data_IF_141691007188
#
_entry.id   IF_141691007188
#
_cell.length_a   1.000
_cell.length_b   1.000
_cell.length_c   1.000
_cell.angle_alpha   90.00
_cell.angle_beta   90.00
_cell.angle_gamma   90.00
#
_symmetry.space_group_name_H-M   'P 1'
#
loop_
_entity.id
_entity.type
_entity.pdbx_description
1 polymer ?
#
# COMPACT_ATOMS: atom_id res chain seq x y z
N UNK A 1 -19.39 -10.65 10.41
CA UNK A 1 -18.85 -11.79 10.45
C UNK A 1 -19.32 -11.98 8.80
N UNK A 2 -20.31 -12.12 8.51
CA UNK A 2 -20.92 -12.09 6.76
C UNK A 2 -20.08 -11.09 5.91
N UNK A 3 -20.02 -9.73 6.01
CA UNK A 3 -19.73 -8.67 5.58
C UNK A 3 -18.17 -9.17 5.21
N UNK A 4 -17.28 -9.12 6.50
CA UNK A 4 -15.74 -9.77 6.09
C UNK A 4 -15.87 -10.55 5.56
N UNK A 5 -16.45 -12.27 5.86
CA UNK A 5 -16.17 -13.38 4.61
C UNK A 5 -16.58 -12.94 3.23
N UNK A 6 -17.67 -11.73 3.01
CA UNK A 6 -17.63 -11.77 1.36
C UNK A 6 -16.83 -10.70 1.31
N UNK A 7 -16.06 -9.59 1.84
CA UNK A 7 -14.77 -8.80 1.64
C UNK A 7 -13.68 -9.77 1.09
N UNK A 8 -13.47 -11.00 1.92
CA UNK A 8 -12.17 -11.38 1.89
C UNK A 8 -12.38 -12.59 0.50
N UNK A 9 -13.56 -13.28 0.40
CA UNK A 9 -13.51 -13.72 -1.50
C UNK A 9 -13.77 -12.83 -2.13
N UNK A 10 -14.21 -11.80 -2.69
CA UNK A 10 -14.08 -10.78 -3.21
C UNK A 10 -12.51 -10.77 -3.67
N UNK A 11 -11.79 -10.52 -2.62
CA UNK A 11 -10.70 -10.07 -2.52
C UNK A 11 -9.96 -11.08 -3.33
N UNK A 12 -10.16 -11.86 -2.16
CA UNK A 12 -9.15 -13.48 -3.39
C UNK A 12 -9.50 -13.93 -4.70
N UNK A 13 -10.53 -13.64 -4.93
CA UNK A 13 -10.91 -13.59 -6.53
C UNK A 13 -10.12 -12.35 -7.01
N UNK A 14 -10.32 -11.24 -6.44
CA UNK A 14 -9.57 -10.27 -7.82
C UNK A 14 -7.90 -10.46 -7.77
N UNK A 15 -7.31 -11.00 -6.15
CA UNK A 15 -6.20 -11.66 -6.64
C UNK A 15 -5.86 -12.40 -7.61
N UNK A 16 -6.82 -13.22 -7.40
CA UNK A 16 -6.30 -14.41 -8.39
C UNK A 16 -6.57 -14.42 -9.99
N UNK A 17 -7.42 -13.31 -10.49
CA UNK A 17 -7.91 -12.69 -11.62
C UNK A 17 -5.92 -11.61 -12.03
N UNK A 18 -5.35 -11.27 -10.64
CA UNK A 18 -4.22 -10.32 -10.75
C UNK A 18 -3.05 -10.78 -11.16
N UNK A 19 -3.26 -11.97 -10.82
CA UNK A 19 -2.13 -13.41 -11.28
C UNK A 19 -2.28 -13.60 -12.59
N UNK A 20 -3.98 -13.64 -13.23
CA UNK A 20 -3.52 -14.27 -14.85
C UNK A 20 -3.45 -13.04 -15.58
N UNK A 21 -3.70 -11.47 -15.25
CA UNK A 21 -3.62 -10.16 -16.01
C UNK A 21 -2.69 -9.39 -15.22
N UNK A 22 -1.47 -9.68 -15.31
CA UNK A 22 -0.31 -8.41 -14.18
C UNK A 22 -0.83 -7.29 -14.97
N UNK A 23 -0.97 -6.72 -16.33
CA UNK A 23 -0.80 -5.31 -17.09
C UNK A 23 -2.47 -5.17 -16.55
N UNK A 24 -3.64 -5.89 -15.59
CA UNK A 24 -4.51 -5.14 -15.13
C UNK A 24 -4.33 -5.25 -13.47
N UNK A 25 -3.00 -5.01 -12.75
CA UNK A 25 -3.00 -5.30 -11.25
C UNK A 25 -3.70 -3.70 -10.41
N UNK A 26 -3.65 -2.53 -11.52
CA UNK A 26 -3.62 -1.27 -10.98
C UNK A 26 -5.13 -1.00 -10.85
N UNK A 27 -5.63 -1.43 -12.10
CA UNK A 27 -7.32 -1.05 -12.47
C UNK A 27 -7.99 -2.47 -11.30
N UNK A 28 -7.53 -3.58 -11.34
CA UNK A 28 -7.81 -4.14 -10.10
C UNK A 28 -7.88 -3.72 -8.44
N UNK A 29 -6.71 -3.47 -8.17
CA UNK A 29 -6.20 -2.50 -7.08
C UNK A 29 -7.44 -1.80 -6.96
N UNK A 30 -7.94 -0.82 -8.05
CA UNK A 30 -8.89 -0.23 -7.61
C UNK A 30 -10.16 -0.27 -7.95
N UNK A 31 -10.29 -1.03 -8.17
CA UNK A 31 -12.26 -2.15 -8.35
C UNK A 31 -12.23 -2.27 -6.80
N UNK A 32 -11.11 -3.37 -5.67
CA UNK A 32 -11.56 -3.81 -4.68
C UNK A 32 -11.54 -2.39 -3.88
N UNK A 33 -10.86 -1.27 -3.80
CA UNK A 33 -10.67 -0.30 -2.81
C UNK A 33 -12.43 0.24 -3.17
N UNK A 34 -12.70 0.29 -4.51
CA UNK A 34 -13.82 1.00 -5.00
C UNK A 34 -14.77 0.51 -3.70
N UNK A 35 -14.61 -1.15 -4.12
CA UNK A 35 -15.80 -2.02 -3.75
C UNK A 35 -15.95 -2.11 -1.99
N UNK A 36 -14.55 -2.18 -2.01
CA UNK A 36 -14.64 -2.25 -0.08
C UNK A 36 -14.99 -0.49 0.13
N UNK A 37 -14.74 0.24 0.04
CA UNK A 37 -15.46 1.90 0.00
C UNK A 37 -16.97 1.70 -0.11
N UNK A 38 -17.31 1.46 -1.16
CA UNK A 38 -18.99 1.42 -1.03
C UNK A 38 -19.68 0.43 0.03
N UNK A 39 -19.22 -0.81 0.44
CA UNK A 39 -19.56 -1.74 1.05
C UNK A 39 -20.12 -1.16 2.58
N UNK A 40 -18.58 -0.28 2.87
CA UNK A 40 -18.53 -0.31 3.94
C UNK A 40 -18.56 1.33 4.69
N UNK A 41 -18.60 2.34 3.66
CA UNK A 41 -19.98 3.44 3.42
C UNK A 41 -18.99 4.88 3.82
N UNK A 42 -17.85 4.29 4.45
CA UNK A 42 -16.91 5.71 4.28
C UNK A 42 -16.60 6.52 3.18
N UNK A 43 -16.54 7.86 3.88
CA UNK A 43 -16.53 9.02 2.86
C UNK A 43 -14.58 9.32 3.18
N UNK A 44 -13.46 10.10 1.72
CA UNK A 44 -12.86 10.37 1.59
C UNK A 44 -12.65 11.79 1.49
N UNK A 45 -12.73 12.62 2.20
CA UNK A 45 -12.15 14.13 1.84
C UNK A 45 -10.82 14.71 1.87
N UNK A 46 -10.03 15.29 1.23
CA UNK A 46 -8.64 15.50 0.41
C UNK A 46 -8.38 16.90 0.96
N UNK A 47 -7.34 17.03 1.28
CA UNK A 47 -6.78 18.42 1.10
C UNK A 47 -5.37 18.07 0.26
N UNK A 48 -4.92 18.90 -0.34
CA UNK A 48 -3.95 19.12 -1.79
C UNK A 48 -3.86 18.46 -2.33
N UNK A 49 -3.37 18.19 -3.36
CA UNK A 49 -3.35 17.47 -4.40
C UNK A 49 -1.68 16.61 -4.50
N UNK A 50 -1.82 15.19 -5.36
CA UNK A 50 -1.15 14.53 -6.17
C UNK A 50 -0.15 15.32 -6.84
N UNK A 51 0.80 15.65 -6.49
CA UNK A 51 2.02 15.90 -7.41
C UNK A 51 2.79 14.61 -8.84
N UNK A 52 2.34 14.62 -10.16
CA UNK A 52 2.57 13.96 -10.78
C UNK A 52 3.75 13.86 -11.06
N UNK A 53 4.65 14.16 -10.83
CA UNK A 53 6.16 14.19 -10.46
C UNK A 53 6.83 13.64 -9.34
N UNK A 54 6.02 13.17 -8.15
CA UNK A 54 6.71 12.90 -7.10
C UNK A 54 6.12 10.69 -7.48
N UNK A 55 7.52 10.68 -7.18
CA UNK A 55 8.48 9.23 -7.42
C UNK A 55 8.51 8.06 -6.05
N UNK A 56 8.25 9.06 -4.97
CA UNK A 56 7.84 8.53 -3.71
C UNK A 56 7.41 8.84 -2.57
N UNK A 57 6.23 8.11 -2.39
CA UNK A 57 5.12 8.09 -1.63
C UNK A 57 5.88 7.86 -0.12
N UNK A 58 5.50 8.90 0.84
CA UNK A 58 5.70 8.31 2.14
C UNK A 58 4.47 8.47 2.91
N UNK A 59 3.72 7.73 3.49
CA UNK A 59 2.70 7.72 4.43
C UNK A 59 2.82 7.13 5.91
N UNK A 60 1.49 7.50 6.58
CA UNK A 60 1.67 7.09 8.14
C UNK A 60 1.08 6.17 7.76
N UNK A 61 0.60 4.74 8.52
CA UNK A 61 0.12 3.58 8.44
C UNK A 61 -0.78 3.18 10.17
N UNK A 62 -2.27 3.23 9.88
CA UNK A 62 -3.05 2.96 10.61
C UNK A 62 -3.92 1.87 10.73
N UNK A 63 -4.17 1.29 9.35
CA UNK A 63 -4.93 0.42 8.92
C UNK A 63 -4.56 0.03 7.43
N UNK A 64 -5.17 -1.24 7.51
CA UNK A 64 -5.24 -1.71 6.21
C UNK A 64 -6.00 -0.86 4.86
N UNK A 65 -6.98 0.14 5.26
CA UNK A 65 -7.44 1.18 4.98
C UNK A 65 -6.49 1.86 3.89
N UNK A 66 -5.77 1.85 4.66
CA UNK A 66 -4.57 3.35 4.08
C UNK A 66 -4.05 2.86 2.88
N UNK A 67 -4.03 1.45 2.67
CA UNK A 67 -3.55 0.92 0.68
C UNK A 67 -4.49 1.48 0.12
N UNK A 68 -5.69 0.63 0.39
CA UNK A 68 -6.82 0.78 -0.45
C UNK A 68 -7.12 2.00 -1.02
N UNK A 69 -7.44 3.47 0.06
CA UNK A 69 -7.70 5.00 -0.06
C UNK A 69 -6.66 5.05 -1.16
N UNK A 70 -5.69 4.77 -0.86
CA UNK A 70 -4.18 5.33 -1.91
C UNK A 70 -4.30 5.09 -3.17
N UNK A 71 -4.22 3.12 -3.03
CA UNK A 71 -4.99 2.63 -4.68
C UNK A 71 -6.01 3.13 -4.92
N UNK A 72 -6.88 3.53 -4.62
CA UNK A 72 -8.35 3.64 -5.50
C UNK A 72 -7.90 5.54 -6.11
N UNK A 73 -7.56 6.56 -5.12
CA UNK A 73 -7.61 7.71 -5.45
C UNK A 73 -5.96 8.17 -6.26
N UNK A 74 -5.33 7.29 -6.17
CA UNK A 74 -3.60 7.84 -6.33
C UNK A 74 -3.92 7.82 -8.03
N UNK A 75 -3.53 9.06 -8.98
CA UNK A 75 -4.18 8.91 -10.38
C UNK A 75 -2.95 7.52 -11.19
N UNK A 76 -1.70 7.37 -10.72
CA UNK A 76 -0.58 7.08 -11.31
C UNK A 76 -0.22 5.51 -10.93
N UNK A 77 1.01 4.71 -11.32
CA UNK A 77 0.56 3.24 -11.22
C UNK A 77 2.04 2.94 -9.90
N UNK A 78 1.22 2.71 -8.80
CA UNK A 78 1.70 2.55 -7.56
C UNK A 78 2.71 1.17 -7.15
N UNK A 79 3.90 0.61 -6.55
CA UNK A 79 4.31 -0.60 -5.88
C UNK A 79 4.52 0.31 -4.81
N UNK A 80 3.49 -0.79 -3.85
CA UNK A 80 4.27 -0.66 -2.03
C UNK A 80 5.39 -1.73 -1.38
N UNK A 81 6.28 -1.02 -0.60
CA UNK A 81 7.23 -1.70 0.18
C UNK A 81 6.54 -2.42 1.17
N UNK A 82 6.81 -3.63 1.00
CA UNK A 82 5.71 -4.88 2.04
C UNK A 82 6.66 -5.50 2.43
N UNK A 83 6.83 -6.32 3.71
CA UNK A 83 7.18 -7.50 4.04
C UNK A 83 7.04 -8.75 3.76
N UNK A 84 8.12 -9.37 3.49
CA UNK A 84 8.04 -10.53 2.55
C UNK A 84 7.42 -11.39 3.23
N UNK A 85 6.68 -11.95 4.38
CA UNK A 85 5.91 -12.72 5.04
C UNK A 85 4.71 -12.64 4.38
N UNK A 86 4.55 -11.19 3.78
CA UNK A 86 2.96 -11.22 3.44
C UNK A 86 3.16 -12.00 1.88
N UNK A 87 3.77 -11.98 1.49
CA UNK A 87 4.16 -13.06 0.36
C UNK A 87 3.89 -14.45 0.56
N UNK A 88 3.45 -14.91 1.71
CA UNK A 88 3.42 -16.05 1.68
C UNK A 88 2.34 -16.72 2.07
N UNK A 89 1.11 -15.97 2.62
CA UNK A 89 0.41 -15.52 2.89
C UNK A 89 -0.77 -16.32 2.14
N UNK A 90 -1.50 -17.48 2.34
CA UNK A 90 -2.74 -18.45 1.35
C UNK A 90 -3.17 -17.21 0.60
N UNK A 91 -3.79 -17.35 -0.14
CA UNK A 91 -4.85 -16.75 -1.59
C UNK A 91 -3.62 -14.96 -1.93
N UNK A 92 -3.98 -14.64 -0.80
CA UNK A 92 -3.70 -13.12 -0.58
C UNK A 92 -1.63 -12.64 -1.15
N UNK A 93 -0.90 -13.90 -1.33
CA UNK A 93 0.51 -13.72 -1.37
C UNK A 93 0.39 -13.85 -2.62
N UNK A 94 0.04 -14.19 -3.59
CA UNK A 94 -0.36 -14.29 -4.82
C UNK A 94 0.01 -12.83 -5.36
N UNK A 95 -1.04 -12.05 -4.86
CA UNK A 95 -1.05 -10.58 -5.16
C UNK A 95 -0.25 -9.85 -4.85
N UNK A 96 0.39 -9.92 -3.67
CA UNK A 96 1.58 -9.75 -3.37
C UNK A 96 2.99 -9.93 -4.56
N UNK A 97 2.82 -10.90 -4.82
CA UNK A 97 4.13 -11.45 -5.47
C UNK A 97 4.05 -11.05 -7.28
N UNK A 98 2.60 -10.99 -7.20
CA UNK A 98 2.12 -10.04 -8.99
C UNK A 98 3.16 -9.29 -9.68
N UNK A 99 3.82 -8.63 -8.68
CA UNK A 99 4.13 -6.95 -8.77
C UNK A 99 3.79 -5.86 -8.34
N UNK A 100 2.76 -6.05 -7.68
CA UNK A 100 1.89 -5.00 -6.85
C UNK A 100 2.89 -4.43 -5.57
N UNK A 101 3.87 -5.31 -5.54
CA UNK A 101 4.87 -5.13 -4.40
C UNK A 101 6.30 -5.32 -4.46
N UNK A 102 7.12 -4.53 -3.97
CA UNK A 102 8.36 -4.92 -3.43
C UNK A 102 8.72 -5.52 -2.30
N UNK A 103 8.82 -7.16 -2.20
CA UNK A 103 8.86 -7.54 -1.00
C UNK A 103 10.25 -7.40 -0.21
N UNK A 104 10.16 -7.25 0.94
CA UNK A 104 11.60 -7.15 1.63
C UNK A 104 11.81 -8.17 2.98
N UNK A 105 12.67 -8.61 3.15
CA UNK A 105 12.81 -9.09 4.46
C UNK A 105 14.02 -8.34 5.04
N UNK A 106 12.42 -7.38 5.92
CA UNK A 106 13.52 -6.10 7.18
C UNK A 106 14.44 -6.63 8.15
N UNK A 107 14.78 -7.92 8.36
CA UNK A 107 15.78 -8.58 8.99
C UNK A 107 16.83 -8.92 8.46
N UNK A 108 17.12 -8.69 7.29
CA UNK A 108 18.67 -8.61 6.16
C UNK A 108 18.60 -6.77 5.70
N UNK A 109 19.60 -6.45 6.52
CA UNK A 109 19.97 -5.13 6.08
C UNK A 109 20.41 -4.70 4.66
N UNK A 110 21.13 -6.28 3.68
CA UNK A 110 21.49 -6.07 2.23
C UNK A 110 20.18 -5.75 1.46
N UNK A 111 18.70 -6.43 1.85
CA UNK A 111 17.33 -5.83 1.66
C UNK A 111 17.53 -4.40 0.55
N UNK A 112 18.13 -3.68 1.36
CA UNK A 112 18.12 -2.36 1.15
C UNK A 112 18.76 -2.23 -0.35
N UNK A 113 19.53 -2.79 -1.05
CA UNK A 113 19.86 -2.60 -2.07
C UNK A 113 18.85 -2.84 -3.29
N UNK A 114 18.13 -4.29 -2.75
CA UNK A 114 17.39 -4.82 -3.85
C UNK A 114 16.03 -4.12 -3.85
N UNK A 115 15.60 -3.24 -2.58
CA UNK A 115 14.42 -2.05 -2.69
C UNK A 115 14.88 -1.00 -3.31
N UNK A 116 16.52 -0.25 -4.02
CA UNK A 116 17.03 0.28 -4.58
C UNK A 116 16.96 0.15 -5.86
N UNK A 117 17.58 -1.11 -6.63
CA UNK A 117 17.58 -1.77 -7.77
C UNK A 117 16.08 -1.54 -8.45
N UNK A 118 14.42 -2.26 -7.56
CA UNK A 118 13.25 -2.22 -7.81
C UNK A 118 12.72 -1.04 -7.79
N UNK A 119 12.80 0.37 -6.90
CA UNK A 119 12.47 1.43 -7.09
C UNK A 119 12.95 2.01 -8.04
N UNK A 120 14.14 1.81 -8.39
CA UNK A 120 15.07 2.28 -9.43
C UNK A 120 14.25 2.20 -10.97
N UNK A 121 14.50 0.73 -11.15
CA UNK A 121 13.16 0.22 -12.43
C UNK A 121 12.44 0.68 -12.70
N UNK A 122 11.53 0.88 -11.37
CA UNK A 122 9.85 1.18 -11.85
C UNK A 122 9.86 2.62 -11.93
N UNK A 123 10.50 3.73 -11.11
CA UNK A 123 10.12 4.55 -11.47
C UNK A 123 10.67 5.44 -12.73
N UNK A 124 11.81 4.57 -13.36
CA UNK A 124 12.28 5.18 -14.82
C UNK A 124 11.32 4.42 -15.79
N UNK A 125 10.32 3.57 -15.39
CA UNK A 125 9.31 2.87 -16.20
C UNK A 125 8.18 3.87 -16.19
N UNK A 126 8.16 4.99 -15.30
CA UNK A 126 6.94 6.23 -14.98
C UNK A 126 5.92 5.49 -13.72
N UNK A 127 6.45 5.02 -12.94
CA UNK A 127 5.64 4.35 -11.71
C UNK A 127 6.34 5.02 -10.50
N UNK A 128 5.04 5.15 -9.25
CA UNK A 128 6.14 5.46 -8.27
C UNK A 128 5.90 4.34 -7.07
N UNK A 129 6.69 4.74 -6.14
CA UNK A 129 6.71 3.78 -4.96
C UNK A 129 6.04 4.84 -3.69
N UNK A 130 5.52 3.43 -2.95
CA UNK A 130 4.54 3.88 -1.81
C UNK A 130 5.40 3.12 -0.58
N UNK A 131 5.49 3.86 0.73
CA UNK A 131 6.24 3.13 1.88
C UNK A 131 5.56 3.86 2.85
N UNK A 132 5.80 3.04 3.71
CA UNK A 132 4.86 3.47 5.14
C UNK A 132 6.57 3.66 5.95
N UNK A 133 6.98 4.21 6.61
CA UNK A 133 8.41 3.84 7.30
C UNK A 133 8.37 4.13 8.53
N UNK A 134 7.00 4.19 8.98
CA UNK A 134 7.15 3.70 10.75
C UNK A 134 7.23 2.17 10.51
N UNK A 135 6.96 1.52 9.21
CA UNK A 135 7.32 -0.10 9.32
C UNK A 135 6.13 -1.28 10.01
N UNK A 136 5.09 -0.23 10.55
CA UNK A 136 4.47 -1.27 11.65
C UNK A 136 3.47 0.03 11.61
N UNK A 137 1.89 -1.05 11.41
CA UNK A 137 0.63 0.12 12.18
C UNK A 137 0.56 0.76 13.46
N UNK A 138 0.35 2.11 13.30
CA UNK A 138 0.44 2.59 14.62
C UNK A 138 -1.09 2.83 15.45
N UNK A 139 -1.42 3.58 16.15
CA UNK A 139 -1.91 3.43 17.21
C UNK A 139 -3.50 4.74 16.96
N UNK A 140 -2.99 5.36 15.84
CA UNK A 140 -3.91 6.24 15.36
C UNK A 140 -3.63 7.90 15.87
N UNK A 141 -3.35 7.76 16.95
CA UNK A 141 -3.22 8.85 17.97
C UNK A 141 -1.77 9.55 17.21
N UNK A 142 -0.67 9.11 17.28
CA UNK A 142 0.39 9.71 16.71
C UNK A 142 1.21 8.87 15.71
N UNK A 143 2.03 9.82 15.07
CA UNK A 143 3.32 8.88 13.91
C UNK A 143 3.98 8.40 15.04
N UNK A 144 4.51 6.79 14.69
CA UNK A 144 5.73 6.19 15.01
C UNK A 144 6.74 6.92 14.68
N UNK A 145 7.81 6.65 15.37
CA UNK A 145 9.41 6.68 14.73
C UNK A 145 9.25 5.75 12.89
N UNK A 146 9.92 6.76 12.14
CA UNK A 146 10.20 6.37 11.29
C UNK A 146 11.81 5.66 10.57
N UNK A 147 11.53 4.51 10.33
CA UNK A 147 12.93 4.07 9.60
C UNK A 147 13.49 4.77 8.55
N UNK A 148 14.97 4.50 8.49
CA UNK A 148 15.55 5.26 7.49
C UNK A 148 15.62 4.95 6.34
N UNK A 149 14.79 3.57 6.00
CA UNK A 149 14.69 2.85 5.03
C UNK A 149 14.14 3.86 3.55
N UNK A 150 13.14 4.97 3.56
CA UNK A 150 12.53 5.59 3.16
C UNK A 150 13.36 6.96 2.45
N UNK A 151 14.53 7.48 3.62
CA UNK A 151 15.04 8.62 3.57
C UNK A 151 16.48 7.86 2.50
N UNK A 152 16.66 6.98 2.66
CA UNK A 152 18.25 6.02 2.04
C UNK A 152 17.68 5.72 0.68
N UNK A 153 16.69 5.56 0.24
CA UNK A 153 15.99 5.13 -1.32
C UNK A 153 16.08 6.67 -1.70
N UNK A 154 15.24 7.45 -1.28
CA UNK A 154 14.92 9.09 -1.91
C UNK A 154 16.55 9.95 -2.05
N UNK A 155 17.17 9.77 -1.30
CA UNK A 155 18.84 10.15 -1.43
C UNK A 155 19.94 9.75 -2.44
N UNK A 156 19.34 8.04 -2.89
CA UNK A 156 20.33 7.12 -3.53
C UNK A 156 20.01 7.56 -5.06
N UNK A 157 18.77 7.67 -4.83
CA UNK A 157 18.11 8.22 -6.22
C UNK A 157 17.60 9.03 -7.10
N UNK A 158 17.94 10.36 -6.15
CA UNK A 158 17.75 11.66 -6.52
C UNK A 158 16.02 11.92 -6.69
N UNK A 159 15.39 10.64 -5.69
CA UNK A 159 13.54 11.14 -5.68
C UNK A 159 12.84 12.15 -5.39
N UNK A 160 12.23 12.55 -6.06
CA UNK A 160 11.02 13.56 -5.86
C UNK A 160 9.96 12.67 -4.77
N UNK A 161 9.64 13.74 -3.24
CA UNK A 161 9.28 12.85 -2.44
C UNK A 161 7.82 13.64 -2.04
N UNK A 162 6.95 12.84 -1.79
CA UNK A 162 5.63 13.68 -1.64
C UNK A 162 5.25 12.66 -0.19
N UNK A 163 4.81 13.50 0.73
CA UNK A 163 4.56 13.39 2.10
C UNK A 163 2.90 13.13 2.31
N UNK A 164 2.49 11.87 2.56
CA UNK A 164 0.83 11.96 2.47
C UNK A 164 0.38 11.40 3.66
N UNK A 165 -0.45 12.25 4.69
CA UNK A 165 -0.87 11.66 5.33
C UNK A 165 -2.58 11.28 5.97
N UNK A 166 -3.11 10.17 6.38
CA UNK A 166 -4.18 9.91 6.20
C UNK A 166 -4.51 9.58 7.56
N UNK A 167 -5.82 10.10 7.74
CA UNK A 167 -6.12 10.34 9.25
C UNK A 167 -7.91 9.73 9.01
N UNK A 168 -7.85 8.87 10.05
CA UNK A 168 -9.12 8.47 10.32
C UNK A 168 -9.10 6.76 10.06
N UNK A 169 -8.60 6.10 9.12
CA UNK A 169 -8.79 4.57 8.50
C UNK A 169 -8.80 4.02 9.70
N UNK A 170 -8.35 4.21 10.86
CA UNK A 170 -8.04 3.18 12.10
C UNK A 170 -9.84 3.00 12.68
N UNK A 171 -10.04 4.38 12.69
CA UNK A 171 -11.53 4.46 13.39
C UNK A 171 -13.02 3.66 12.42
N UNK A 172 -12.24 3.32 11.14
CA UNK A 172 -13.50 2.88 9.89
C UNK A 172 -13.02 1.26 10.42
N UNK A 173 -11.97 1.01 10.07
CA UNK A 173 -11.58 -1.02 10.29
C UNK A 173 -9.84 -0.93 11.39
N UNK A 174 -10.46 -1.10 12.50
CA UNK A 174 -9.32 -1.32 12.96
C UNK A 174 -8.74 -2.99 12.96
N UNK A 175 -7.84 -2.72 11.84
CA UNK A 175 -7.28 -4.32 11.41
C UNK A 175 -6.32 -5.08 12.52
N UNK A 176 -6.33 -4.50 13.58
CA UNK A 176 -5.45 -5.20 14.51
C UNK A 176 -6.35 -5.98 15.43
N UNK A 177 -7.73 -5.72 15.28
CA UNK A 177 -8.94 -6.23 15.88
C UNK A 177 -9.96 -6.81 14.97
N UNK A 178 -9.76 -6.77 13.36
CA UNK A 178 -10.58 -7.21 12.56
C UNK A 178 -12.07 -6.64 12.76
N UNK A 179 -12.26 -5.52 13.63
CA UNK A 179 -13.61 -4.83 13.47
C UNK A 179 -13.80 -3.45 13.08
N UNK A 180 -15.02 -4.00 12.15
CA UNK A 180 -15.77 -2.33 11.38
C UNK A 180 -16.05 -1.70 12.16
N UNK A 181 -16.05 -0.42 12.69
CA UNK A 181 -16.69 0.64 13.55
C UNK A 181 -17.54 1.43 12.56
N UNK A 182 -18.40 1.20 13.01
CA UNK A 182 -19.90 1.98 12.34
C UNK A 182 -20.10 3.70 12.46
#
# INVERSE_FOLDING_TARGET
IFIASLLFGITAFIVLIMRIFPSKQRSLRRVIAKVVRTIVGYKVEFEGEFDSSSELFVLNHQSLLDILIFDEFHPGDIKWVAKQELGKVPLLGAGFRSGACILIDRSNPREIVHIIKQTSEFTKAGGAVAIFPEGTRGGGKKLLKFQSGAQIIANKLGLKVQPVLIIGSKEIIDSKKLSFNK
#
